data_IF_108470793182
#
_entry.id   IF_108470793182
#
_cell.length_a   1.000
_cell.length_b   1.000
_cell.length_c   1.000
_cell.angle_alpha   90.00
_cell.angle_beta   90.00
_cell.angle_gamma   90.00
#
_symmetry.space_group_name_H-M   'P 1'
#
loop_
_entity.id
_entity.type
_entity.pdbx_description
1 polymer ?
#
# COMPACT_ATOMS: atom_id res chain seq x y z
N UNK A 1 8.33 -16.62 -3.62
CA UNK A 1 7.53 -17.50 -4.82
C UNK A 1 6.41 -16.79 -4.62
N UNK A 2 5.97 -15.85 -6.14
CA UNK A 2 4.77 -15.48 -6.48
C UNK A 2 4.03 -16.62 -7.03
N UNK A 3 2.65 -17.02 -6.17
CA UNK A 3 1.90 -17.74 -5.94
C UNK A 3 0.59 -17.19 -6.42
N UNK A 4 0.71 -17.74 -8.29
CA UNK A 4 0.02 -17.34 -9.50
C UNK A 4 -0.98 -18.67 -9.86
N UNK A 5 -0.35 -19.28 -9.05
CA UNK A 5 -1.48 -20.98 -9.00
C UNK A 5 -3.36 -20.57 -8.80
N UNK A 6 -3.49 -19.69 -8.05
CA UNK A 6 -4.91 -19.11 -7.29
C UNK A 6 -5.48 -18.31 -7.48
N UNK A 7 -4.86 -17.50 -8.82
CA UNK A 7 -5.72 -16.21 -9.45
C UNK A 7 -6.19 -16.68 -10.38
N UNK A 8 -7.75 -17.21 -9.70
CA UNK A 8 -9.09 -16.92 -11.22
C UNK A 8 -9.41 -16.10 -11.67
N UNK A 9 -9.73 -16.14 -13.08
CA UNK A 9 -10.11 -14.91 -13.62
C UNK A 9 -11.30 -14.39 -12.44
N UNK A 10 -12.32 -15.25 -11.98
CA UNK A 10 -13.37 -14.67 -10.96
C UNK A 10 -12.93 -14.12 -9.75
N UNK A 11 -11.46 -14.05 -9.52
CA UNK A 11 -11.17 -12.86 -8.09
C UNK A 11 -10.84 -11.36 -8.51
N UNK A 12 -10.30 -10.88 -9.72
CA UNK A 12 -9.59 -10.00 -10.33
C UNK A 12 -11.22 -8.23 -9.87
N UNK A 13 -12.16 -8.90 -10.05
CA UNK A 13 -12.71 -7.72 -9.28
C UNK A 13 -12.78 -7.56 -8.01
N UNK A 14 -12.52 -9.03 -7.47
CA UNK A 14 -12.32 -8.82 -5.95
C UNK A 14 -10.72 -7.95 -5.45
N UNK A 15 -9.57 -8.41 -6.14
CA UNK A 15 -8.37 -7.93 -6.17
C UNK A 15 -8.39 -6.34 -6.58
N UNK A 16 -9.20 -5.99 -7.85
CA UNK A 16 -8.97 -4.32 -7.33
C UNK A 16 -10.26 -3.81 -6.58
N UNK A 17 -10.96 -4.06 -5.80
CA UNK A 17 -11.97 -3.70 -5.14
C UNK A 17 -11.12 -3.77 -3.86
N UNK A 18 -10.87 -4.68 -3.53
CA UNK A 18 -9.00 -4.77 -2.18
C UNK A 18 -8.56 -3.54 -2.60
N UNK A 19 -7.63 -3.49 -3.38
CA UNK A 19 -6.79 -2.67 -3.59
C UNK A 19 -7.25 -1.06 -3.92
N UNK A 20 -8.23 -0.83 -4.43
CA UNK A 20 -9.12 0.33 -3.82
C UNK A 20 -9.65 0.56 -2.44
N UNK A 21 -9.96 0.00 -2.05
CA UNK A 21 -10.87 -0.09 -0.39
C UNK A 21 -9.43 0.48 0.40
N UNK A 22 -8.02 -0.79 0.14
CA UNK A 22 -6.77 -0.17 0.97
C UNK A 22 -6.12 0.71 0.24
N UNK A 23 -6.12 1.73 -1.22
CA UNK A 23 -5.63 3.08 -1.17
C UNK A 23 -6.11 4.17 -0.41
N UNK A 24 -7.53 4.09 -0.23
CA UNK A 24 -8.61 5.22 0.24
C UNK A 24 -8.09 4.83 1.73
N UNK A 25 -8.37 4.13 2.56
CA UNK A 25 -7.33 3.81 3.83
C UNK A 25 -6.24 4.41 4.02
N UNK A 26 -5.26 4.00 3.10
CA UNK A 26 -3.86 4.39 3.42
C UNK A 26 -3.53 5.88 3.45
N UNK A 27 -4.29 6.94 2.98
CA UNK A 27 -4.70 8.26 3.09
C UNK A 27 -4.71 9.06 4.32
N UNK A 28 -5.38 9.06 5.35
CA UNK A 28 -5.70 9.17 6.23
C UNK A 28 -4.10 8.78 7.11
N UNK A 29 -3.84 7.45 7.23
CA UNK A 29 -2.18 6.37 7.92
C UNK A 29 -1.61 7.65 7.75
N UNK A 30 -1.03 7.89 6.37
CA UNK A 30 0.15 8.15 5.92
C UNK A 30 0.19 9.81 6.24
N UNK A 31 -0.84 11.09 6.05
CA UNK A 31 -0.94 11.72 6.65
C UNK A 31 -0.96 11.85 8.38
N UNK A 32 -1.53 11.49 8.86
CA UNK A 32 -1.63 10.82 10.32
C UNK A 32 0.29 10.80 11.01
N UNK A 33 0.55 10.15 10.48
CA UNK A 33 2.10 9.62 10.76
C UNK A 33 3.20 11.10 10.12
N UNK A 34 2.98 11.60 8.79
CA UNK A 34 3.52 12.62 8.55
C UNK A 34 3.21 14.00 9.90
N UNK A 35 1.70 14.01 10.08
CA UNK A 35 1.77 14.68 11.11
C UNK A 35 2.26 14.42 12.57
N UNK A 36 2.45 13.46 13.03
CA UNK A 36 3.12 12.99 14.35
C UNK A 36 4.88 12.98 14.09
N UNK A 37 5.46 13.06 12.85
CA UNK A 37 6.40 13.73 12.55
C UNK A 37 7.13 14.95 12.51
N UNK A 38 5.90 15.65 12.98
CA UNK A 38 6.38 16.95 12.19
C UNK A 38 6.73 17.18 11.09
N UNK A 39 6.61 16.04 9.90
CA UNK A 39 6.55 16.81 8.63
C UNK A 39 5.76 16.89 7.45
N UNK A 40 5.92 17.87 6.51
CA UNK A 40 4.73 17.98 5.32
C UNK A 40 3.76 16.82 4.90
N UNK A 41 2.69 16.71 5.42
CA UNK A 41 1.82 15.34 4.59
C UNK A 41 2.13 15.10 3.39
N UNK A 42 2.27 16.04 2.55
CA UNK A 42 2.74 15.50 1.19
C UNK A 42 3.88 13.98 1.03
N UNK A 43 4.71 14.54 2.07
CA UNK A 43 6.35 13.83 2.63
C UNK A 43 5.48 12.29 2.77
N UNK A 44 4.40 11.99 3.70
CA UNK A 44 3.92 10.26 3.96
C UNK A 44 3.08 9.94 2.43
N UNK A 45 2.22 10.92 1.92
CA UNK A 45 1.99 11.06 0.95
C UNK A 45 2.91 10.09 -0.24
N UNK A 46 4.16 10.35 -0.72
CA UNK A 46 5.07 10.19 -1.78
C UNK A 46 5.69 8.90 -1.28
N UNK A 47 5.68 8.58 0.02
CA UNK A 47 6.36 7.93 0.92
C UNK A 47 5.50 6.70 0.50
N UNK A 48 3.87 6.58 0.85
CA UNK A 48 3.27 5.84 0.56
C UNK A 48 3.04 4.99 -0.47
N UNK A 49 3.49 5.94 -1.82
CA UNK A 49 3.12 5.61 -3.27
C UNK A 49 4.20 4.96 -3.86
N UNK A 50 5.51 5.63 -3.48
CA UNK A 50 6.68 4.84 -3.80
C UNK A 50 6.68 3.39 -3.11
N UNK A 51 6.69 3.04 -2.29
CA UNK A 51 6.98 1.58 -1.43
C UNK A 51 5.48 0.95 -1.79
N UNK A 52 4.54 1.77 -1.96
CA UNK A 52 3.18 0.55 -2.91
C UNK A 52 3.76 0.09 -3.84
N UNK A 53 4.04 0.89 -5.05
CA UNK A 53 4.38 0.26 -6.46
C UNK A 53 5.73 -0.13 -5.82
N UNK A 54 6.37 -0.49 -5.25
CA UNK A 54 7.86 -1.01 -5.01
C UNK A 54 7.39 -2.18 -4.86
N UNK A 55 6.60 -2.22 -3.77
CA UNK A 55 6.18 -3.71 -3.13
C UNK A 55 4.88 -4.19 -3.96
N UNK A 56 4.35 -4.01 -4.98
CA UNK A 56 3.99 -4.19 -5.85
C UNK A 56 4.42 -4.97 -6.79
N UNK A 57 5.50 -4.55 -7.59
CA UNK A 57 6.17 -5.45 -8.26
C UNK A 57 7.80 -6.41 -7.60
N UNK A 58 8.12 -5.75 -6.55
CA UNK A 58 9.18 -6.93 -6.49
C UNK A 58 8.68 -7.08 -5.03
N UNK A 59 7.04 -7.24 -4.50
CA UNK A 59 7.66 -7.82 -2.96
C UNK A 59 7.16 -9.19 -3.57
N UNK A 60 7.38 -9.71 -2.15
CA UNK A 60 7.64 -11.58 -1.65
C UNK A 60 6.17 -12.59 -1.71
N UNK A 61 5.50 -11.71 -1.22
CA UNK A 61 3.94 -11.95 -0.46
C UNK A 61 2.92 -11.59 -0.87
N UNK A 62 1.97 -12.56 -1.84
CA UNK A 62 1.19 -12.45 -2.39
C UNK A 62 -0.42 -11.70 -1.19
N UNK A 63 -0.55 -10.66 -1.55
CA UNK A 63 -1.83 -9.94 -0.90
C UNK A 63 -1.36 -8.97 0.31
N UNK A 64 0.15 -8.39 0.50
CA UNK A 64 0.71 -7.75 1.42
C UNK A 64 0.44 -6.56 0.85
N UNK A 65 -0.21 -5.74 1.64
CA UNK A 65 0.15 -4.37 1.28
C UNK A 65 0.83 -3.66 2.23
N UNK A 66 1.87 -2.58 1.49
CA UNK A 66 2.72 -2.04 2.49
C UNK A 66 2.61 -0.56 2.62
N UNK A 67 2.72 0.13 3.30
CA UNK A 67 2.20 1.77 3.60
C UNK A 67 3.35 2.52 4.16
N UNK A 68 3.26 3.88 4.15
CA UNK A 68 4.21 4.76 4.85
C UNK A 68 3.90 4.13 6.26
N UNK A 69 4.35 3.54 7.36
CA UNK A 69 4.51 2.96 8.76
C UNK A 69 5.01 4.53 9.23
N UNK A 70 4.75 4.81 10.70
CA UNK A 70 5.49 5.74 10.99
C UNK A 70 6.61 5.85 11.85
N UNK A 71 7.31 4.23 11.39
CA UNK A 71 8.77 3.89 11.88
C UNK A 71 9.55 4.48 10.62
N UNK A 72 9.18 4.79 9.32
CA UNK A 72 9.61 5.10 8.15
C UNK A 72 9.86 6.52 7.66
N UNK A 73 8.55 7.27 8.39
CA UNK A 73 8.77 8.61 8.04
C UNK A 73 9.18 9.11 9.33
#
# INVERSE_FOLDING_TARGET
MFNLSNVRIADVKNEVQAGFVVAVSMIPEAVGFSLVAGLSPIVGLHTAFIIGLVTALFGGKPGMVSGAAGSIV
#
